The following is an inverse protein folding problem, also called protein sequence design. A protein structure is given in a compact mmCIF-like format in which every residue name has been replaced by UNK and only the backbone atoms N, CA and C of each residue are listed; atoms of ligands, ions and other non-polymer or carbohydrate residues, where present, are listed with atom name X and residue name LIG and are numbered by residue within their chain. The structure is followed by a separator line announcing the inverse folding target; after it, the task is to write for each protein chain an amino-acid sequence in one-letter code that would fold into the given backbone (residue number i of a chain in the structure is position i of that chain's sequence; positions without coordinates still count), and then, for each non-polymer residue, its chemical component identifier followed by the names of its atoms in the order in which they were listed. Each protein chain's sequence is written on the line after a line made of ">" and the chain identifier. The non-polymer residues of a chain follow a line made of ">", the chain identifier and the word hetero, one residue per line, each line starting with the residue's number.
data_IF_982022838561
#
_entry.id   IF_982022838561
#
_cell.length_a   1.000
_cell.length_b   1.000
_cell.length_c   1.000
_cell.angle_alpha   90.00
_cell.angle_beta   90.00
_cell.angle_gamma   90.00
#
_symmetry.space_group_name_H-M   'P 1'
#
loop_
_entity.id
_entity.type
_entity.pdbx_description
1 polymer ?
#
# COMPACT_ATOMS: atom_id res chain seq x y z
N UNK A 1 3.83 -68.32 23.79
CA UNK A 1 5.50 -67.01 23.69
C UNK A 1 5.19 -65.81 22.37
N UNK A 2 4.99 -64.70 23.56
CA UNK A 2 4.86 -63.33 22.66
C UNK A 2 6.32 -62.96 22.28
N UNK A 3 6.41 -62.75 20.83
CA UNK A 3 7.43 -61.96 20.30
C UNK A 3 7.86 -60.87 20.51
N UNK A 4 8.83 -60.06 21.74
CA UNK A 4 8.86 -58.57 22.10
C UNK A 4 9.79 -58.29 20.71
N UNK A 5 8.72 -57.42 19.79
CA UNK A 5 9.63 -56.63 18.79
C UNK A 5 10.46 -55.65 19.66
N UNK A 6 11.71 -55.78 19.09
CA UNK A 6 12.59 -54.60 19.52
C UNK A 6 12.41 -53.66 18.78
N UNK A 7 12.31 -52.54 19.42
CA UNK A 7 12.03 -50.89 18.41
C UNK A 7 13.66 -50.67 18.28
N UNK A 8 14.39 -50.61 17.32
CA UNK A 8 15.30 -50.38 16.62
C UNK A 8 15.68 -48.54 17.35
N UNK A 9 16.39 -48.48 18.36
CA UNK A 9 16.14 -46.78 18.53
C UNK A 9 17.03 -46.32 17.38
N UNK A 10 16.87 -44.87 17.76
CA UNK A 10 17.57 -43.84 16.03
C UNK A 10 19.21 -43.86 16.96
N UNK A 11 19.81 -44.08 16.24
CA UNK A 11 21.36 -43.18 16.69
C UNK A 11 21.37 -42.00 16.44
N UNK A 12 22.08 -41.32 17.40
CA UNK A 12 23.09 -39.71 17.37
C UNK A 12 23.45 -39.28 16.32
N UNK A 13 24.58 -40.08 15.45
CA UNK A 13 25.00 -39.79 14.00
C UNK A 13 23.71 -39.56 13.08
N UNK A 14 22.41 -40.15 12.84
CA UNK A 14 21.02 -40.08 12.29
C UNK A 14 20.53 -39.39 12.38
N UNK A 15 20.34 -38.51 13.62
CA UNK A 15 20.01 -37.30 13.99
C UNK A 15 20.62 -36.25 13.42
N UNK A 16 22.08 -36.37 13.45
CA UNK A 16 22.87 -35.22 13.20
C UNK A 16 23.10 -34.83 11.61
N UNK A 17 22.94 -36.16 10.62
CA UNK A 17 23.08 -35.89 9.66
C UNK A 17 21.62 -35.07 8.88
N UNK A 18 20.39 -35.79 9.62
CA UNK A 18 19.28 -35.16 9.34
C UNK A 18 19.15 -33.99 9.53
N UNK A 19 19.84 -33.54 10.93
CA UNK A 19 20.03 -31.90 10.70
C UNK A 19 21.12 -30.93 10.24
N UNK A 20 21.75 -31.70 9.76
CA UNK A 20 22.93 -31.00 8.63
C UNK A 20 22.39 -31.12 7.14
N UNK A 21 21.34 -31.75 6.66
CA UNK A 21 21.19 -31.79 5.45
C UNK A 21 20.20 -30.70 5.21
N UNK A 22 19.52 -30.65 7.07
CA UNK A 22 18.23 -29.75 6.55
C UNK A 22 18.59 -27.87 6.64
N UNK A 23 19.79 -28.21 7.26
CA UNK A 23 20.57 -26.68 7.31
C UNK A 23 20.75 -26.33 6.03
N UNK A 24 21.67 -27.40 5.44
CA UNK A 24 22.41 -27.01 4.09
C UNK A 24 21.04 -26.90 3.16
N UNK A 25 20.05 -27.67 3.36
CA UNK A 25 18.64 -26.49 2.02
C UNK A 25 18.10 -25.56 3.08
N UNK A 26 18.34 -25.39 4.05
CA UNK A 26 17.43 -24.11 4.71
C UNK A 26 18.65 -22.84 4.22
N UNK A 27 19.66 -23.29 4.18
CA UNK A 27 20.72 -21.81 3.53
C UNK A 27 20.63 -21.22 2.31
N UNK A 28 20.33 -22.73 1.30
CA UNK A 28 19.77 -21.97 -0.03
C UNK A 28 18.39 -21.69 -0.11
N UNK A 29 17.51 -22.20 0.24
CA UNK A 29 15.99 -21.90 0.60
C UNK A 29 15.90 -20.07 0.73
N UNK A 30 16.89 -19.83 1.59
CA UNK A 30 16.48 -18.59 2.79
C UNK A 30 16.12 -17.38 1.39
N UNK A 31 17.79 -17.26 0.75
CA UNK A 31 17.45 -15.65 -0.42
C UNK A 31 16.06 -16.11 -1.16
N UNK A 32 15.94 -17.04 -1.99
CA UNK A 32 14.75 -17.57 -3.03
C UNK A 32 13.68 -16.93 -2.15
N UNK A 33 13.20 -17.16 -0.88
CA UNK A 33 12.40 -16.87 -0.33
C UNK A 33 12.28 -15.43 0.30
N UNK A 34 13.19 -14.95 0.52
CA UNK A 34 13.14 -13.61 0.81
C UNK A 34 12.88 -12.31 -0.49
N UNK A 35 13.35 -13.21 -1.37
CA UNK A 35 13.05 -12.03 -2.54
C UNK A 35 11.50 -12.59 -3.00
N UNK A 36 10.88 -13.58 -3.03
CA UNK A 36 9.75 -14.18 -3.54
C UNK A 36 8.86 -13.11 -2.40
N UNK A 37 9.28 -13.11 -1.22
CA UNK A 37 8.00 -12.19 -0.31
C UNK A 37 8.26 -10.80 -1.36
N UNK A 38 9.27 -10.37 -1.65
CA UNK A 38 9.33 -9.21 -1.95
C UNK A 38 8.71 -8.78 -2.83
N UNK A 39 8.63 -9.86 -3.94
CA UNK A 39 8.01 -9.67 -5.14
C UNK A 39 6.21 -9.58 -4.84
N UNK A 40 5.92 -10.43 -3.97
CA UNK A 40 4.53 -10.53 -3.59
C UNK A 40 3.86 -8.88 -2.75
N UNK A 41 5.11 -8.43 -2.38
CA UNK A 41 4.34 -7.18 -1.46
C UNK A 41 4.09 -6.25 -2.46
N UNK A 42 4.93 -6.25 -3.25
CA UNK A 42 4.48 -5.46 -4.83
C UNK A 42 3.61 -5.70 -5.07
N UNK A 43 3.16 -6.61 -6.08
CA UNK A 43 2.50 -6.91 -6.41
C UNK A 43 1.10 -6.85 -5.55
N UNK A 44 0.72 -7.20 -4.13
CA UNK A 44 -0.50 -6.64 -3.54
C UNK A 44 -0.24 -5.26 -3.79
N UNK A 45 0.37 -4.58 -3.66
CA UNK A 45 0.71 -3.27 -3.14
C UNK A 45 -0.06 -2.57 -4.63
N UNK A 46 0.61 -2.78 -6.02
CA UNK A 46 -0.38 -2.43 -7.10
C UNK A 46 -1.57 -2.52 -7.38
N UNK A 47 -1.85 -4.17 -7.19
CA UNK A 47 -2.84 -4.18 -7.07
C UNK A 47 -4.41 -3.21 -5.92
N UNK A 48 -3.84 -3.04 -4.80
CA UNK A 48 -4.20 -2.20 -4.18
C UNK A 48 -4.55 -0.34 -4.69
N UNK A 49 -3.87 -0.58 -4.80
CA UNK A 49 -3.51 0.93 -5.37
C UNK A 49 -4.46 1.68 -6.74
N UNK A 50 -4.53 -0.33 -7.72
CA UNK A 50 -5.29 -0.28 -8.93
C UNK A 50 -6.94 -0.46 -8.31
N UNK A 51 -7.11 -0.88 -7.69
CA UNK A 51 -8.45 -1.07 -6.63
C UNK A 51 -9.03 -0.18 -6.50
N UNK A 52 -8.07 0.97 -5.45
CA UNK A 52 -8.37 2.30 -5.34
C UNK A 52 -8.90 3.41 -6.48
N UNK A 53 -7.92 3.34 -7.03
CA UNK A 53 -8.02 3.98 -8.53
C UNK A 53 -8.82 4.24 -9.57
N UNK A 54 -9.26 2.63 -9.72
CA UNK A 54 -10.55 2.07 -10.48
C UNK A 54 -11.51 2.37 -9.89
N UNK A 55 -11.87 2.04 -8.37
CA UNK A 55 -13.13 2.24 -7.80
C UNK A 55 -13.32 3.96 -8.14
N UNK A 56 -12.37 4.71 -7.54
CA UNK A 56 -12.23 6.36 -7.92
C UNK A 56 -13.21 6.59 -8.86
N UNK A 57 -12.32 6.36 -10.31
CA UNK A 57 -12.76 6.81 -11.58
C UNK A 57 -13.69 6.27 -12.04
N UNK A 58 -14.45 5.15 -11.57
CA UNK A 58 -15.88 4.88 -11.42
C UNK A 58 -16.75 5.55 -10.67
N UNK A 59 -16.43 5.74 -9.59
CA UNK A 59 -17.27 6.64 -8.98
C UNK A 59 -17.30 7.78 -9.49
N UNK A 60 -16.16 8.66 -10.18
CA UNK A 60 -16.47 10.22 -10.51
C UNK A 60 -16.74 10.33 -11.85
N UNK A 61 -16.77 9.32 -12.62
CA UNK A 61 -17.30 9.37 -13.93
C UNK A 61 -18.70 8.59 -14.34
N UNK A 62 -19.30 8.06 -13.13
CA UNK A 62 -20.85 7.45 -13.31
C UNK A 62 -21.49 8.19 -12.60
N UNK A 63 -22.23 8.75 -14.08
CA UNK A 63 -23.79 9.55 -13.82
C UNK A 63 -23.63 11.21 -15.09
N UNK A 64 -24.49 11.31 -14.23
CA UNK A 64 -25.20 13.09 -15.21
C UNK A 64 -24.28 14.44 -14.69
N UNK A 65 -23.60 13.85 -13.18
CA UNK A 65 -23.17 14.98 -12.37
C UNK A 65 -21.68 14.32 -12.18
N UNK A 66 -20.83 16.03 -12.32
CA UNK A 66 -19.18 15.59 -11.95
C UNK A 66 -19.07 15.66 -10.66
N UNK A 67 -18.66 14.17 -9.68
CA UNK A 67 -18.39 13.81 -8.13
C UNK A 67 -16.66 14.27 -7.92
N UNK A 68 -16.65 14.92 -6.82
CA UNK A 68 -15.44 14.77 -6.45
C UNK A 68 -15.38 13.90 -4.66
N UNK A 69 -14.15 13.32 -4.84
CA UNK A 69 -13.92 12.60 -3.13
C UNK A 69 -13.21 14.24 -2.36
N UNK A 70 -14.13 13.79 -1.17
CA UNK A 70 -13.59 14.77 -0.37
C UNK A 70 -13.61 14.29 0.69
N UNK A 71 -12.30 14.30 1.78
CA UNK A 71 -12.51 13.93 3.24
C UNK A 71 -11.42 14.92 3.71
N UNK A 72 -11.77 15.42 5.22
CA UNK A 72 -10.48 15.84 6.23
C UNK A 72 -9.18 15.53 6.00
N UNK A 73 -9.88 13.98 6.35
CA UNK A 73 -8.55 13.07 6.76
C UNK A 73 -8.71 11.70 5.65
N UNK A 74 -7.21 10.86 5.34
CA UNK A 74 -7.63 9.76 4.34
C UNK A 74 -8.34 9.10 4.91
N UNK A 75 -9.06 8.60 6.65
CA UNK A 75 -9.83 7.72 6.97
C UNK A 75 -11.23 8.05 6.30
N UNK A 76 -11.55 9.40 6.66
CA UNK A 76 -12.92 9.81 5.60
C UNK A 76 -12.85 10.28 4.04
N UNK A 77 -11.54 10.55 3.68
CA UNK A 77 -11.75 10.18 2.38
C UNK A 77 -12.07 8.66 1.34
N UNK A 78 -11.11 7.34 2.19
CA UNK A 78 -11.24 6.27 2.16
C UNK A 78 -12.62 5.95 2.21
N UNK A 79 -13.40 6.49 2.98
CA UNK A 79 -15.07 6.23 3.79
C UNK A 79 -15.94 6.36 3.05
N UNK A 80 -16.09 7.69 2.19
CA UNK A 80 -16.59 8.23 1.00
C UNK A 80 -16.50 7.28 -0.47
N UNK A 81 -15.43 6.75 -0.43
CA UNK A 81 -15.29 5.43 -1.48
C UNK A 81 -15.47 4.39 -0.94
N UNK A 82 -16.10 3.94 0.29
CA UNK A 82 -16.73 2.58 1.21
C UNK A 82 -17.83 2.85 0.85
N UNK A 83 -18.66 4.02 1.29
CA UNK A 83 -20.21 4.41 1.27
C UNK A 83 -20.82 4.67 -0.29
N UNK A 84 -19.89 5.13 -1.20
CA UNK A 84 -20.48 5.64 -2.64
C UNK A 84 -20.00 4.73 -3.67
N UNK A 85 -19.60 3.85 -3.53
CA UNK A 85 -18.17 3.09 -4.85
C UNK A 85 -18.06 2.03 -3.94
N UNK A 86 -18.46 1.03 -3.03
CA UNK A 86 -18.27 -0.33 -2.28
C UNK A 86 -16.81 -0.47 -1.64
N UNK A 87 -16.00 0.11 -1.58
CA UNK A 87 -14.29 -0.29 -1.61
C UNK A 87 -14.75 -0.08 0.16
N UNK A 88 -14.98 -1.04 0.63
CA UNK A 88 -15.49 -1.31 1.70
C UNK A 88 -14.44 -2.45 2.87
N UNK A 89 -13.28 -3.12 1.88
CA UNK A 89 -12.16 -3.44 2.75
C UNK A 89 -11.03 -2.78 3.18
N UNK A 90 -10.70 -2.72 4.41
CA UNK A 90 -9.81 -2.31 5.05
C UNK A 90 -8.56 -2.41 4.65
N UNK A 91 -8.13 -3.86 4.20
CA UNK A 91 -7.01 -4.63 3.77
C UNK A 91 -6.07 -3.79 2.08
N UNK A 92 -7.25 -3.09 2.02
CA UNK A 92 -6.87 -2.52 0.56
C UNK A 92 -5.86 -1.39 1.00
N UNK A 93 -6.16 -0.78 2.42
CA UNK A 93 -6.10 0.75 2.75
C UNK A 93 -4.59 0.10 3.89
N UNK A 94 -4.65 -1.27 4.11
CA UNK A 94 -3.10 -1.81 5.34
C UNK A 94 -2.78 -2.70 4.67
N UNK A 95 -1.32 -2.22 4.75
CA UNK A 95 -0.69 -3.12 4.16
C UNK A 95 0.04 -3.89 5.29
N UNK A 96 -0.02 -5.18 5.60
CA UNK A 96 0.21 -6.08 6.51
C UNK A 96 2.36 -6.57 6.56
N UNK A 97 2.33 -5.58 5.66
CA UNK A 97 4.31 -6.04 5.59
C UNK A 97 4.88 -4.35 5.77
N UNK A 98 4.03 -2.98 6.10
CA UNK A 98 4.55 -1.90 6.27
C UNK A 98 4.57 -1.76 7.57
N UNK A 99 5.34 -1.18 8.23
CA UNK A 99 6.02 -1.45 10.04
C UNK A 99 5.37 -0.88 10.60
N UNK A 100 5.10 0.16 10.67
CA UNK A 100 3.53 0.67 11.27
C UNK A 100 2.61 -0.04 11.81
N UNK A 101 2.26 -0.64 11.01
CA UNK A 101 1.31 -1.71 10.39
C UNK A 101 1.07 -2.63 11.41
N UNK A 102 2.87 -3.72 11.46
CA UNK A 102 3.32 -4.69 11.94
C UNK A 102 3.30 -4.57 13.19
N UNK A 103 3.87 -3.04 13.59
CA UNK A 103 3.72 -2.91 14.98
C UNK A 103 2.99 -2.63 15.95
N UNK A 104 1.68 -2.00 14.94
CA UNK A 104 0.43 -2.08 15.58
C UNK A 104 -0.28 -3.83 15.94
N UNK A 105 -0.26 -4.64 14.79
CA UNK A 105 -0.16 -5.89 14.83
C UNK A 105 0.34 -6.54 16.50
N UNK A 106 1.88 -6.14 16.07
CA UNK A 106 2.53 -6.66 17.92
C UNK A 106 2.34 -6.31 19.02
N UNK A 107 1.34 -5.55 18.87
CA UNK A 107 0.35 -4.88 20.49
C UNK A 107 -0.78 -6.02 20.81
N UNK A 108 -1.05 -6.30 19.73
CA UNK A 108 -2.42 -7.53 19.69
C UNK A 108 -3.66 -6.69 19.10
N UNK A 109 -3.21 -5.55 17.98
CA UNK A 109 -4.01 -5.27 17.75
C UNK A 109 -4.41 -6.31 16.30
N UNK A 110 -6.10 -6.21 16.03
CA UNK A 110 -6.17 -6.87 14.57
C UNK A 110 -6.66 -5.81 13.54
N UNK A 111 -6.22 -6.27 12.46
CA UNK A 111 -6.67 -5.29 11.17
C UNK A 111 -7.85 -5.23 11.10
N UNK A 112 -8.70 -4.08 10.85
CA UNK A 112 -10.01 -4.46 11.00
C UNK A 112 -10.55 -4.81 9.17
N UNK A 113 -11.68 -5.40 9.43
CA UNK A 113 -12.20 -5.97 8.19
C UNK A 113 -12.87 -4.60 7.42
N UNK A 114 -13.83 -3.74 7.74
CA UNK A 114 -14.10 -2.67 7.09
C UNK A 114 -13.79 -1.10 7.60
N UNK A 115 -13.81 -0.36 6.69
CA UNK A 115 -13.36 1.09 6.42
C UNK A 115 -14.37 1.54 7.18
N UNK A 116 -15.83 1.67 7.06
CA UNK A 116 -17.22 1.86 7.70
C UNK A 116 -18.21 1.41 7.96
N UNK A 117 -18.69 1.51 8.59
CA UNK A 117 -19.62 0.92 9.24
C UNK A 117 -21.10 1.73 9.11
N UNK A 118 -21.90 0.80 8.42
CA UNK A 118 -23.47 1.64 8.37
C UNK A 118 -24.54 1.27 9.82
N UNK A 119 -24.88 2.18 9.86
CA UNK A 119 -25.95 2.47 10.82
C UNK A 119 -27.28 3.02 10.46
N UNK A 120 -28.52 1.76 9.77
CA UNK A 120 -29.36 2.59 9.39
C UNK A 120 -28.73 2.98 7.68
N UNK A 121 -29.12 4.31 7.57
CA UNK A 121 -29.01 4.98 6.38
C UNK A 121 -27.65 5.74 6.48
N UNK A 122 -27.05 5.63 7.48
CA UNK A 122 -26.12 6.72 8.16
C UNK A 122 -24.38 5.63 7.66
N UNK A 123 -23.46 6.42 6.93
CA UNK A 123 -22.10 5.57 6.97
C UNK A 123 -21.32 6.70 8.22
N UNK A 124 -20.40 5.68 8.83
CA UNK A 124 -19.55 6.53 10.05
C UNK A 124 -18.12 5.88 9.36
N UNK A 125 -16.93 6.16 9.26
CA UNK A 125 -15.49 5.63 9.65
C UNK A 125 -15.80 4.91 10.59
N UNK A 126 -15.42 3.57 10.49
CA UNK A 126 -15.42 2.81 11.46
C UNK A 126 -14.14 2.99 12.33
N UNK A 127 -14.36 3.14 13.86
CA UNK A 127 -13.54 3.54 14.85
C UNK A 127 -11.82 2.76 14.64
N UNK A 128 -11.83 1.16 14.52
CA UNK A 128 -10.87 0.57 14.32
C UNK A 128 -9.77 0.59 13.46
N UNK A 129 -10.84 1.54 12.29
CA UNK A 129 -10.01 1.66 11.02
C UNK A 129 -8.94 3.24 11.30
N UNK A 130 -9.73 3.48 11.91
CA UNK A 130 -9.51 5.33 12.25
C UNK A 130 -8.03 5.06 12.88
N UNK A 131 -8.20 3.53 13.97
CA UNK A 131 -6.95 3.31 15.12
C UNK A 131 -5.51 3.11 14.19
N UNK A 132 -5.55 2.84 13.12
CA UNK A 132 -4.59 1.56 12.37
C UNK A 132 -3.69 2.97 11.40
N UNK A 133 -2.63 2.76 10.95
CA UNK A 133 -1.98 3.64 10.42
C UNK A 133 -1.85 2.84 8.59
N UNK A 134 -2.47 4.17 7.73
CA UNK A 134 -2.64 3.28 6.65
C UNK A 134 -1.57 3.83 5.73
N UNK A 135 -1.20 2.81 4.95
CA UNK A 135 -0.09 2.93 4.21
C UNK A 135 0.14 3.41 2.72
N UNK A 136 -1.25 4.72 2.43
CA UNK A 136 -1.42 5.37 1.31
C UNK A 136 -1.50 6.78 1.51
N UNK A 137 -0.98 7.81 0.49
CA UNK A 137 -1.11 8.30 1.11
C UNK A 137 -1.64 9.39 -0.75
N UNK A 138 -3.14 10.39 -0.44
CA UNK A 138 -4.01 10.06 -1.59
C UNK A 138 -3.89 11.84 -1.96
N UNK A 139 -4.11 12.24 -3.21
CA UNK A 139 -4.75 13.75 -3.71
C UNK A 139 -6.11 14.03 -3.37
N UNK A 140 -6.48 14.56 -2.39
CA UNK A 140 -7.86 15.24 -2.03
C UNK A 140 -8.27 16.01 -2.84
N UNK A 141 -9.76 16.39 -3.47
CA UNK A 141 -10.34 17.05 -4.25
C UNK A 141 -9.75 16.80 -5.61
N UNK A 142 -9.38 15.41 -5.92
CA UNK A 142 -8.58 15.63 -7.29
C UNK A 142 -10.06 15.50 -8.32
N UNK A 143 -9.86 16.63 -9.42
CA UNK A 143 -10.35 16.95 -10.50
C UNK A 143 -10.87 15.31 -11.15
N UNK A 144 -11.92 15.07 -11.55
CA UNK A 144 -12.81 13.89 -12.97
C UNK A 144 -12.21 14.25 -13.73
N UNK A 145 -12.05 15.29 -14.08
CA UNK A 145 -11.43 15.59 -15.89
C UNK A 145 -9.80 16.08 -15.88
N UNK A 146 -9.47 15.52 -14.79
CA UNK A 146 -7.56 15.71 -14.03
C UNK A 146 -6.94 15.02 -15.47
N UNK A 147 -6.17 15.49 -15.80
CA UNK A 147 -5.08 14.85 -17.20
C UNK A 147 -4.48 13.72 -16.41
N UNK A 148 -5.19 12.88 -18.05
CA UNK A 148 -4.16 11.17 -17.47
C UNK A 148 -2.74 11.57 -17.25
N UNK A 149 -2.31 10.36 -15.95
CA UNK A 149 -0.51 10.34 -15.45
C UNK A 149 -0.58 12.05 -14.00
N UNK A 150 -2.29 12.05 -13.72
CA UNK A 150 -2.00 13.46 -12.39
C UNK A 150 -2.30 12.29 -11.21
N UNK A 151 -1.80 11.93 -10.27
CA UNK A 151 -0.95 11.05 -9.48
C UNK A 151 -2.52 11.36 -8.33
N UNK A 152 -2.93 10.26 -7.81
CA UNK A 152 -4.15 9.87 -7.39
C UNK A 152 -4.39 9.53 -5.78
N UNK A 153 -2.93 8.19 -6.07
CA UNK A 153 -2.75 7.71 -4.94
C UNK A 153 -1.63 7.01 -4.49
N UNK A 154 -0.95 6.71 -3.39
CA UNK A 154 0.41 6.49 -3.65
C UNK A 154 1.02 5.54 -2.04
N UNK A 155 1.73 4.94 -2.36
CA UNK A 155 2.18 4.10 -1.09
C UNK A 155 3.35 5.30 -0.20
N UNK A 156 2.97 5.50 1.17
CA UNK A 156 3.52 6.43 2.01
C UNK A 156 5.04 6.63 1.72
N UNK A 157 5.18 7.82 2.43
CA UNK A 157 6.90 7.95 2.89
C UNK A 157 7.40 8.60 1.39
N UNK A 158 6.81 9.11 0.35
CA UNK A 158 7.09 10.32 -0.75
C UNK A 158 7.75 11.61 -0.73
N UNK A 159 8.44 11.72 -0.63
CA UNK A 159 9.25 12.98 -0.03
C UNK A 159 8.93 14.33 -1.38
N UNK A 160 9.19 15.37 -0.84
CA UNK A 160 9.02 16.47 -2.11
C UNK A 160 10.63 16.40 -2.91
N UNK A 161 11.40 16.03 -2.04
CA UNK A 161 12.20 15.50 -3.14
C UNK A 161 12.26 14.54 -4.48
N UNK A 162 11.43 13.69 -4.40
CA UNK A 162 10.77 12.96 -5.04
C UNK A 162 11.40 11.47 -4.55
N UNK A 163 12.05 11.66 -3.57
CA UNK A 163 12.66 10.13 -2.97
C UNK A 163 12.13 9.79 -1.81
N UNK A 164 12.19 8.37 -1.80
CA UNK A 164 11.18 7.81 -0.85
C UNK A 164 12.07 7.50 0.47
N UNK A 165 11.37 7.26 1.47
CA UNK A 165 11.68 8.00 2.82
C UNK A 165 12.27 6.38 3.33
N UNK A 166 13.23 6.35 4.16
CA UNK A 166 13.90 4.79 4.28
C UNK A 166 13.31 4.25 5.74
N UNK A 167 12.84 5.72 6.55
CA UNK A 167 12.49 5.11 7.50
C UNK A 167 10.31 4.87 7.73
N UNK A 168 9.85 5.82 6.89
CA UNK A 168 8.66 6.22 7.05
C UNK A 168 7.83 5.52 5.92
N UNK A 169 8.82 5.36 4.82
CA UNK A 169 8.34 4.73 3.48
C UNK A 169 8.07 3.20 3.45
N UNK A 170 6.97 2.89 2.93
CA UNK A 170 6.33 1.75 2.56
C UNK A 170 7.46 0.15 2.14
N UNK A 171 7.87 0.74 1.61
CA UNK A 171 8.97 0.25 1.20
C UNK A 171 10.06 0.64 0.91
N UNK A 172 10.46 1.60 2.03
CA UNK A 172 11.91 2.32 2.35
C UNK A 172 11.80 2.81 1.13
N UNK A 173 13.46 2.98 1.06
CA UNK A 173 14.37 3.70 -0.16
C UNK A 173 13.92 2.80 -1.78
N UNK A 174 13.58 1.50 -1.43
CA UNK A 174 13.07 0.50 -2.98
C UNK A 174 12.37 1.43 -3.80
N UNK A 175 11.74 2.44 -2.86
CA UNK A 175 10.27 2.86 -3.86
C UNK A 175 9.46 2.52 -3.77
N UNK A 176 8.16 3.00 -4.73
CA UNK A 176 6.59 3.22 -4.58
C UNK A 176 5.96 2.53 -5.48
N UNK A 177 4.57 2.38 -5.19
CA UNK A 177 3.96 2.50 -6.46
C UNK A 177 3.00 3.94 -6.25
N UNK A 178 2.66 4.42 -7.50
CA UNK A 178 1.66 5.43 -7.76
C UNK A 178 0.21 5.02 -9.05
N UNK A 179 -0.72 5.22 -8.32
CA UNK A 179 -2.28 5.02 -9.13
C UNK A 179 -2.29 6.55 -9.61
N UNK A 180 -2.68 6.19 -10.55
CA UNK A 180 -3.35 7.33 -11.40
C UNK A 180 -4.46 7.67 -11.89
N UNK A 181 -5.20 8.65 -12.05
CA UNK A 181 -6.34 9.73 -12.12
C UNK A 181 -6.93 7.93 -13.31
N UNK A 182 -6.34 8.32 -14.47
CA UNK A 182 -6.97 7.32 -15.28
C UNK A 182 -6.65 5.57 -14.80
N UNK A 183 -6.38 5.31 -13.65
CA UNK A 183 -6.49 4.01 -13.05
C UNK A 183 -5.49 3.08 -13.54
N UNK A 184 -4.08 3.84 -13.89
CA UNK A 184 -3.06 2.58 -14.65
C UNK A 184 -2.44 3.23 -13.15
N UNK A 185 -1.17 2.45 -12.92
CA UNK A 185 -0.27 1.87 -11.53
C UNK A 185 0.84 1.49 -12.05
N UNK A 186 2.12 2.78 -11.77
CA UNK A 186 3.66 2.56 -11.74
C UNK A 186 4.39 1.72 -10.82
N UNK A 187 5.45 1.56 -10.44
CA UNK A 187 6.28 1.77 -9.45
C UNK A 187 7.39 2.72 -9.91
N UNK A 188 7.80 3.34 -9.27
CA UNK A 188 8.69 4.22 -8.90
C UNK A 188 9.98 3.94 -8.04
N UNK A 189 11.08 3.91 -8.35
CA UNK A 189 12.08 3.95 -6.92
C UNK A 189 12.49 5.66 -6.81
N UNK A 190 11.99 6.35 -7.79
CA UNK A 190 12.62 7.27 -7.68
C UNK A 190 11.77 8.65 -8.86
N UNK A 191 11.13 9.88 -8.28
CA UNK A 191 10.28 10.77 -9.11
C UNK A 191 11.90 11.47 -9.93
N UNK A 192 12.84 11.12 -10.06
CA UNK A 192 14.32 11.94 -10.84
C UNK A 192 14.53 10.88 -11.47
N UNK A 193 14.47 11.26 -13.10
CA UNK A 193 15.14 10.63 -13.80
C UNK A 193 16.42 10.55 -13.73
N UNK A 194 17.48 9.22 -13.94
CA UNK A 194 18.31 8.75 -13.15
C UNK A 194 19.57 9.60 -14.36
N UNK A 195 18.89 9.31 -15.96
CA UNK A 195 19.82 9.80 -16.98
C UNK A 195 19.43 11.82 -16.90
N UNK A 196 18.34 12.08 -16.87
CA UNK A 196 18.36 13.58 -17.19
C UNK A 196 18.09 14.58 -15.81
N UNK A 197 17.85 13.60 -14.75
CA UNK A 197 17.95 14.03 -13.41
C UNK A 197 16.67 15.09 -13.86
N UNK A 198 15.56 15.15 -14.87
CA UNK A 198 14.68 15.76 -14.62
C UNK A 198 13.29 15.13 -13.72
N UNK A 199 12.42 15.54 -13.15
CA UNK A 199 11.32 14.89 -12.72
C UNK A 199 10.18 14.22 -13.84
N UNK A 200 9.76 13.06 -13.37
CA UNK A 200 8.91 12.21 -13.91
C UNK A 200 7.57 12.22 -14.35
N UNK A 201 7.19 12.96 -13.31
CA UNK A 201 5.18 13.66 -13.12
C UNK A 201 5.56 14.79 -13.88
N UNK A 202 4.42 15.25 -13.95
CA UNK A 202 4.12 16.45 -14.87
C UNK A 202 3.35 17.12 -13.83
N UNK A 203 3.70 19.21 -13.94
CA UNK A 203 3.46 20.00 -12.98
C UNK A 203 1.67 20.10 -13.29
N UNK A 204 0.68 19.64 -12.56
CA UNK A 204 -0.72 20.11 -12.49
C UNK A 204 -1.44 21.21 -13.39
N UNK A 205 -1.82 20.66 -15.00
CA UNK A 205 -2.28 21.59 -15.45
C UNK A 205 -0.84 22.31 -16.66
N UNK A 206 0.12 21.61 -16.19
CA UNK A 206 1.26 22.22 -17.08
C UNK A 206 2.26 21.34 -18.32
N UNK A 207 3.00 21.55 -18.87
CA UNK A 207 3.66 20.84 -19.30
C UNK A 207 5.05 20.48 -19.17
N UNK A 208 5.30 21.23 -18.18
CA UNK A 208 6.87 21.27 -17.07
C UNK A 208 6.83 20.04 -16.26
N UNK A 209 7.82 19.42 -16.08
CA UNK A 209 8.07 18.09 -15.17
C UNK A 209 8.54 18.30 -13.70
N UNK A 210 8.48 17.67 -13.08
CA UNK A 210 8.45 17.85 -11.87
C UNK A 210 9.17 16.46 -11.15
N UNK A 211 9.78 16.22 -10.43
CA UNK A 211 9.91 15.49 -8.78
C UNK A 211 8.95 15.67 -7.89
N UNK A 212 8.37 16.48 -7.96
CA UNK A 212 7.65 16.89 -6.31
C UNK A 212 5.73 16.48 -6.64
N UNK A 213 5.70 15.08 -5.98
CA UNK A 213 4.22 14.87 -6.39
C UNK A 213 3.64 16.60 -5.56
N UNK A 214 3.37 17.13 -4.65
CA UNK A 214 2.45 18.03 -4.43
C UNK A 214 2.52 19.26 -5.57
N UNK A 215 3.44 19.15 -6.42
CA UNK A 215 3.12 20.45 -7.76
C UNK A 215 2.28 19.05 -8.83
N UNK A 216 2.23 18.03 -8.90
CA UNK A 216 1.80 17.24 -9.76
C UNK A 216 0.26 17.17 -9.49
N UNK A 217 -0.35 17.42 -8.46
CA UNK A 217 -1.88 17.47 -8.20
C UNK A 217 -2.30 18.83 -7.84
N UNK A 218 -3.69 19.20 -7.74
CA UNK A 218 -4.29 20.14 -7.95
C UNK A 218 -4.31 20.82 -6.79
N UNK A 219 -4.27 21.48 -5.96
CA UNK A 219 -4.11 21.95 -4.84
C UNK A 219 -2.36 22.40 -3.85
N UNK A 220 -1.65 21.52 -4.30
CA UNK A 220 -0.34 21.33 -3.79
C UNK A 220 -0.36 20.21 -2.45
N UNK A 221 0.69 20.85 -1.76
CA UNK A 221 0.45 19.94 -0.36
C UNK A 221 -0.86 19.96 0.42
N UNK A 222 -1.26 21.14 0.30
CA UNK A 222 -2.31 21.06 1.18
C UNK A 222 -3.44 20.12 0.95
N UNK A 223 -3.22 19.13 -0.49
CA UNK A 223 -4.56 18.29 -0.81
C UNK A 223 -3.88 17.31 -0.90
N UNK A 224 -2.81 16.92 -0.35
CA UNK A 224 -2.58 16.16 0.13
C UNK A 224 -2.71 15.03 1.58
N UNK A 225 -3.57 14.26 1.48
CA UNK A 225 -4.00 12.98 2.71
C UNK A 225 -3.28 12.13 3.10
N UNK A 226 -2.72 12.21 4.46
CA UNK A 226 -1.87 11.13 4.92
C UNK A 226 -2.39 10.64 6.26
N UNK A 227 -1.96 9.64 6.77
CA UNK A 227 -1.56 9.08 8.62
C UNK A 227 -0.42 9.49 8.83
N UNK A 228 -0.35 10.28 10.01
CA UNK A 228 0.46 10.99 10.64
C UNK A 228 1.08 9.43 11.29
N UNK A 229 1.94 9.29 11.27
CA UNK A 229 3.32 8.25 11.91
C UNK A 229 3.69 8.74 12.84
N UNK A 230 3.45 8.53 14.54
CA UNK A 230 4.06 8.88 15.68
C UNK A 230 5.35 8.09 16.04
#
# INVERSE_FOLDING_TARGET
>A
MKNKKLSRGFTLVELLIVIAIIGVLASLIYPALSQAMGAGSRVRSMNNAKNISQTWLSYVKTGTRTRIVVGNDIYEWAAVLAEKAELNDASIWILDFDLPVIEKISTGASVPLTVANRTGSNWQVNPEFKDFPISWEVANRTDPNAPSGTPLVWTRGLKSSGEWDAEEGVFKREGGHIGFTDAHVEWYTSLRDENTRQGVLKVYGETQRTFNISQAIRGGSSNILKTEVL
#
